data_IF_669367436377
#
_entry.id   IF_669367436377
#
_cell.length_a   1.000
_cell.length_b   1.000
_cell.length_c   1.000
_cell.angle_alpha   90.00
_cell.angle_beta   90.00
_cell.angle_gamma   90.00
#
_symmetry.space_group_name_H-M   'P 1'
#
loop_
_entity.id
_entity.type
_entity.pdbx_description
1 polymer ?
#
# COMPACT_ATOMS: atom_id res chain seq x y z
N UNK A 1 31.15 19.46 -31.47
CA UNK A 1 29.95 19.69 -31.41
C UNK A 1 29.29 18.67 -31.32
N UNK A 2 28.69 17.78 -30.44
CA UNK A 2 28.46 17.66 -28.95
C UNK A 2 27.38 16.81 -28.98
N UNK A 3 27.38 15.79 -28.79
CA UNK A 3 26.00 15.09 -28.50
C UNK A 3 26.17 14.78 -27.26
N UNK A 4 24.66 15.20 -26.16
CA UNK A 4 24.70 15.29 -24.85
C UNK A 4 22.63 15.35 -25.05
N UNK A 5 22.23 14.68 -26.15
CA UNK A 5 20.86 14.56 -26.20
C UNK A 5 20.41 13.66 -26.17
N UNK A 6 21.09 12.67 -25.94
CA UNK A 6 20.38 11.16 -25.62
C UNK A 6 20.22 10.39 -24.63
N UNK A 7 20.13 11.28 -23.13
CA UNK A 7 20.01 10.38 -21.83
C UNK A 7 18.48 10.50 -21.32
N UNK A 8 17.48 11.77 -22.07
CA UNK A 8 16.86 11.90 -20.90
C UNK A 8 15.10 10.71 -22.00
N UNK A 9 15.21 9.55 -22.81
CA UNK A 9 14.43 9.03 -23.14
C UNK A 9 13.74 7.66 -22.32
N UNK A 10 14.96 7.50 -21.44
CA UNK A 10 14.97 6.03 -20.94
C UNK A 10 14.22 5.66 -19.62
N UNK A 11 13.80 6.14 -18.88
CA UNK A 11 13.00 6.12 -17.14
C UNK A 11 11.96 5.62 -17.95
N UNK A 12 11.02 6.12 -18.48
CA UNK A 12 9.92 5.19 -18.87
C UNK A 12 9.63 3.47 -19.07
N UNK A 13 10.78 3.01 -19.63
CA UNK A 13 11.07 1.84 -19.91
C UNK A 13 10.95 1.15 -18.07
N UNK A 14 11.71 1.74 -17.72
CA UNK A 14 11.93 0.71 -16.08
C UNK A 14 10.80 0.63 -15.23
N UNK A 15 9.47 1.71 -15.61
CA UNK A 15 8.59 1.91 -14.96
C UNK A 15 8.11 0.97 -15.36
N UNK A 16 7.75 0.77 -16.62
CA UNK A 16 6.81 -0.02 -17.12
C UNK A 16 6.99 -1.57 -17.07
N UNK A 17 8.67 -1.67 -16.98
CA UNK A 17 9.37 -3.43 -16.41
C UNK A 17 8.71 -3.25 -15.10
N UNK A 18 9.00 -2.05 -14.02
CA UNK A 18 8.98 -2.63 -12.69
C UNK A 18 7.11 -2.99 -12.61
N UNK A 19 6.23 -2.45 -13.01
CA UNK A 19 4.95 -2.94 -13.08
C UNK A 19 4.81 -3.80 -13.32
N UNK A 20 5.37 -4.65 -14.79
CA UNK A 20 5.30 -5.66 -15.16
C UNK A 20 5.72 -6.61 -14.42
N UNK A 21 7.03 -6.44 -13.84
CA UNK A 21 8.09 -7.25 -13.49
C UNK A 21 7.15 -7.80 -11.88
N UNK A 22 6.34 -6.70 -10.75
CA UNK A 22 5.37 -7.11 -9.64
C UNK A 22 4.62 -7.79 -10.41
N UNK A 23 3.87 -7.49 -11.53
CA UNK A 23 2.71 -8.37 -11.87
C UNK A 23 2.99 -10.21 -11.89
N UNK A 24 4.59 -10.37 -12.72
CA UNK A 24 5.28 -11.12 -13.05
C UNK A 24 5.64 -12.23 -11.55
N UNK A 25 6.19 -11.75 -10.42
CA UNK A 25 6.65 -11.76 -9.42
C UNK A 25 5.54 -12.31 -8.69
N UNK A 26 4.42 -11.75 -8.70
CA UNK A 26 3.07 -12.09 -7.96
C UNK A 26 2.53 -13.36 -8.54
N UNK A 27 2.98 -13.35 -9.93
CA UNK A 27 2.37 -14.87 -10.71
C UNK A 27 3.86 -15.60 -10.45
N UNK A 28 4.93 -15.83 -10.20
CA UNK A 28 5.80 -16.70 -9.80
C UNK A 28 6.12 -17.08 -8.37
N UNK A 29 5.50 -16.02 -7.74
CA UNK A 29 4.97 -16.79 -6.13
C UNK A 29 4.12 -17.06 -6.22
N UNK A 30 2.78 -17.25 -6.76
CA UNK A 30 1.64 -18.61 -7.20
C UNK A 30 1.82 -19.24 -7.76
N UNK A 31 2.82 -19.55 -8.21
CA UNK A 31 3.58 -20.68 -8.71
C UNK A 31 4.34 -21.83 -7.88
N UNK A 32 5.27 -21.06 -7.39
CA UNK A 32 6.66 -21.57 -6.26
C UNK A 32 5.63 -21.96 -4.93
N UNK A 33 4.45 -21.28 -4.51
CA UNK A 33 4.19 -21.53 -3.29
C UNK A 33 3.25 -23.01 -2.86
N UNK A 34 2.85 -24.01 -4.11
CA UNK A 34 2.07 -24.48 -3.90
C UNK A 34 3.06 -26.06 -3.22
N UNK A 35 3.24 -25.80 -1.79
CA UNK A 35 3.47 -26.92 -1.53
C UNK A 35 2.85 -28.40 -1.48
N UNK A 36 2.58 -28.91 -2.08
CA UNK A 36 1.42 -30.04 -2.13
C UNK A 36 1.96 -30.83 -1.02
N UNK A 37 1.67 -30.51 0.49
CA UNK A 37 1.81 -30.94 1.40
C UNK A 37 0.71 -32.39 1.69
N UNK A 38 1.58 -33.22 0.77
CA UNK A 38 0.59 -34.99 1.59
C UNK A 38 2.22 -35.79 2.07
N UNK A 39 2.40 -34.99 2.69
CA UNK A 39 3.87 -35.81 3.84
C UNK A 39 3.12 -35.91 4.56
N UNK A 40 2.59 -37.54 4.62
CA UNK A 40 2.33 -38.73 5.76
C UNK A 40 3.51 -37.66 6.79
N UNK A 41 2.85 -37.92 8.40
CA UNK A 41 4.07 -37.58 9.38
C UNK A 41 4.48 -38.68 9.81
N UNK A 42 6.05 -38.53 10.19
CA UNK A 42 7.07 -39.29 9.61
C UNK A 42 6.45 -40.49 11.09
N UNK A 43 6.52 -42.05 10.39
CA UNK A 43 5.86 -42.84 11.55
C UNK A 43 7.02 -42.95 12.61
N UNK A 44 6.76 -43.34 13.76
CA UNK A 44 6.53 -43.32 15.25
C UNK A 44 8.16 -44.28 14.72
N UNK A 45 9.23 -44.27 15.25
CA UNK A 45 10.32 -45.11 15.42
C UNK A 45 9.88 -46.19 16.47
N UNK A 46 9.92 -47.02 16.45
CA UNK A 46 9.23 -48.26 17.63
C UNK A 46 10.47 -47.97 19.08
N UNK A 47 11.35 -47.91 18.57
CA UNK A 47 12.66 -47.55 19.75
C UNK A 47 12.97 -46.32 20.57
N UNK A 48 11.82 -45.07 20.41
CA UNK A 48 12.36 -44.29 21.43
C UNK A 48 11.34 -44.63 22.84
N UNK A 49 11.69 -44.27 23.96
CA UNK A 49 11.81 -44.81 25.29
C UNK A 49 10.76 -43.85 25.87
N UNK A 50 9.18 -44.12 26.43
CA UNK A 50 8.23 -42.98 26.34
C UNK A 50 9.04 -41.78 27.61
N UNK A 51 8.68 -40.49 26.91
CA UNK A 51 9.10 -39.53 28.06
C UNK A 51 8.27 -39.55 29.13
N UNK A 52 8.89 -39.16 30.13
CA UNK A 52 8.26 -39.21 31.62
C UNK A 52 7.04 -38.41 31.66
N UNK A 53 6.20 -38.54 32.33
CA UNK A 53 4.97 -37.61 32.53
C UNK A 53 4.90 -36.38 33.16
N UNK A 54 4.34 -35.18 32.94
CA UNK A 54 4.50 -33.49 33.77
C UNK A 54 3.89 -33.73 34.85
N UNK A 55 5.51 -33.54 35.96
CA UNK A 55 5.42 -33.25 37.34
C UNK A 55 4.15 -32.21 37.46
N UNK A 56 3.28 -32.21 38.62
CA UNK A 56 2.43 -31.14 38.99
C UNK A 56 3.00 -30.33 39.95
N UNK A 57 2.58 -29.18 39.92
CA UNK A 57 3.14 -27.96 41.11
C UNK A 57 2.22 -28.51 42.07
N UNK A 58 3.19 -29.23 43.49
CA UNK A 58 2.63 -28.95 44.91
C UNK A 58 2.03 -27.04 44.86
N UNK A 59 0.94 -27.34 45.81
CA UNK A 59 0.80 -26.11 46.45
C UNK A 59 1.14 -26.68 47.72
N UNK A 60 1.97 -25.18 48.28
CA UNK A 60 2.46 -24.67 49.77
C UNK A 60 2.67 -23.08 49.83
N UNK A 61 1.85 -22.69 50.47
CA UNK A 61 1.65 -21.92 51.24
C UNK A 61 2.32 -21.18 51.97
N UNK A 62 1.60 -19.94 52.04
CA UNK A 62 1.72 -19.16 53.61
C UNK A 62 2.84 -18.46 53.87
N UNK A 63 2.13 -16.76 53.39
CA UNK A 63 2.44 -15.46 54.24
C UNK A 63 3.46 -14.29 53.96
N UNK A 64 3.06 -13.21 53.89
CA UNK A 64 3.00 -12.18 54.69
C UNK A 64 4.13 -11.35 53.81
N UNK A 65 3.72 -10.09 52.90
CA UNK A 65 3.10 -8.97 53.64
C UNK A 65 4.55 -7.77 52.84
N UNK A 66 4.45 -7.30 52.14
CA UNK A 66 4.74 -5.54 52.14
C UNK A 66 4.81 -4.75 50.85
N UNK A 67 3.60 -3.55 50.90
CA UNK A 67 3.65 -2.46 50.51
C UNK A 67 4.10 -2.16 48.76
N UNK A 68 2.85 -2.64 48.54
CA UNK A 68 3.11 -1.78 47.11
C UNK A 68 2.99 -0.33 46.39
N UNK A 69 4.23 -0.08 47.02
CA UNK A 69 4.51 1.60 46.56
C UNK A 69 4.41 2.09 45.25
N UNK A 70 3.36 2.38 44.60
CA UNK A 70 3.00 3.04 43.12
C UNK A 70 3.77 4.24 43.05
N UNK A 71 5.15 4.19 42.83
CA UNK A 71 5.86 5.65 42.40
C UNK A 71 4.82 6.45 41.34
N UNK A 72 4.24 7.87 41.68
CA UNK A 72 3.44 8.61 40.69
C UNK A 72 4.53 8.94 39.76
N UNK A 73 4.37 9.07 39.02
CA UNK A 73 5.32 9.86 38.06
C UNK A 73 5.42 11.67 38.35
N UNK A 74 6.63 11.99 38.71
CA UNK A 74 7.22 13.25 38.99
C UNK A 74 6.76 14.12 37.60
N UNK A 75 5.75 15.07 37.23
CA UNK A 75 6.16 16.04 36.27
C UNK A 75 7.16 16.94 36.35
N UNK A 76 7.96 16.58 35.16
CA UNK A 76 8.61 17.68 34.62
C UNK A 76 9.36 16.80 33.31
N UNK A 77 9.58 16.19 32.41
CA UNK A 77 9.89 16.15 31.32
C UNK A 77 9.36 16.37 30.09
N UNK A 78 10.09 17.44 29.32
CA UNK A 78 9.56 17.61 28.08
C UNK A 78 9.05 16.44 27.37
N UNK A 79 7.54 16.15 26.98
CA UNK A 79 7.24 14.58 26.26
C UNK A 79 8.12 14.86 24.55
N UNK A 80 9.00 14.17 24.10
CA UNK A 80 8.64 14.23 22.90
C UNK A 80 7.05 14.81 22.21
N UNK A 81 7.41 15.48 21.00
CA UNK A 81 5.96 16.20 20.28
C UNK A 81 5.72 14.52 19.68
N UNK A 82 4.72 13.60 19.84
CA UNK A 82 4.09 12.57 18.94
C UNK A 82 3.32 13.49 18.08
N UNK A 83 3.86 13.51 16.44
CA UNK A 83 3.15 13.65 15.65
C UNK A 83 1.93 13.25 16.04
N UNK A 84 0.69 14.06 15.33
CA UNK A 84 -0.35 14.47 16.11
C UNK A 84 -0.79 13.34 14.55
N UNK A 85 -1.41 11.88 14.78
CA UNK A 85 -1.73 10.94 14.21
C UNK A 85 -3.36 11.39 14.31
N UNK A 86 -3.96 12.20 13.21
CA UNK A 86 -5.66 12.77 13.15
C UNK A 86 -6.10 11.15 12.19
N UNK A 87 -7.00 10.63 13.26
CA UNK A 87 -7.65 9.58 13.34
C UNK A 87 -9.08 10.34 12.33
N UNK A 88 -9.27 10.31 10.68
CA UNK A 88 -9.92 10.68 9.86
C UNK A 88 -11.33 9.88 9.95
N UNK A 89 -12.30 10.22 9.39
CA UNK A 89 -13.76 9.69 9.20
C UNK A 89 -13.51 8.06 9.04
N UNK A 90 -13.97 7.21 9.99
CA UNK A 90 -13.80 5.66 9.53
C UNK A 90 -12.50 5.04 10.54
N UNK A 91 -11.89 5.93 11.56
CA UNK A 91 -10.82 5.52 11.93
C UNK A 91 -9.63 5.01 11.48
N UNK A 92 -9.36 5.70 10.15
CA UNK A 92 -8.20 5.38 9.09
C UNK A 92 -7.24 6.24 9.58
N UNK A 93 -5.89 5.32 10.21
CA UNK A 93 -4.74 6.46 9.93
C UNK A 93 -4.53 7.44 9.10
N UNK A 94 -4.18 8.72 9.44
CA UNK A 94 -3.59 9.09 8.24
C UNK A 94 -2.46 10.03 8.59
N UNK A 95 -1.67 10.16 8.07
CA UNK A 95 -0.17 11.02 8.85
C UNK A 95 0.41 11.38 7.85
N UNK A 96 1.59 12.37 8.11
CA UNK A 96 2.52 12.87 7.79
C UNK A 96 3.80 12.89 8.24
N UNK A 97 4.38 11.99 7.44
CA UNK A 97 6.18 11.77 7.19
C UNK A 97 7.27 12.46 7.68
N UNK A 98 7.91 11.90 8.73
CA UNK A 98 8.87 13.20 9.07
C UNK A 98 9.57 13.75 7.97
N UNK A 99 9.57 12.52 6.78
CA UNK A 99 10.65 12.73 5.86
C UNK A 99 9.73 13.61 4.96
N UNK A 100 8.81 13.76 4.59
CA UNK A 100 7.46 15.02 3.94
C UNK A 100 6.94 16.08 4.73
N UNK A 101 7.48 16.20 5.62
CA UNK A 101 7.45 17.43 6.55
C UNK A 101 7.93 18.94 6.07
N UNK A 102 9.11 18.80 5.24
CA UNK A 102 9.71 20.23 4.70
C UNK A 102 8.91 20.26 3.34
N UNK A 103 8.54 19.21 2.52
CA UNK A 103 7.50 19.68 1.35
C UNK A 103 6.23 20.19 1.60
N UNK A 104 5.91 19.63 2.55
CA UNK A 104 4.70 19.55 2.79
C UNK A 104 4.14 21.23 3.01
N UNK A 105 5.24 22.04 4.05
CA UNK A 105 5.59 23.33 4.39
C UNK A 105 6.00 24.31 2.97
N UNK A 106 6.42 23.63 2.13
CA UNK A 106 7.00 24.51 0.65
C UNK A 106 5.69 24.23 0.31
N UNK A 107 4.90 23.04 -0.10
CA UNK A 107 3.37 23.71 -0.74
C UNK A 107 2.31 24.41 -0.35
N UNK A 108 2.12 24.19 1.12
CA UNK A 108 1.57 25.36 1.79
C UNK A 108 2.00 26.76 1.43
N UNK A 109 3.79 26.55 1.07
CA UNK A 109 3.49 28.55 1.07
C UNK A 109 3.40 28.82 -0.03
N UNK A 110 3.26 27.58 -0.99
CA UNK A 110 3.26 28.58 -2.76
C UNK A 110 0.85 28.09 -2.75
N UNK A 111 0.52 26.95 -2.17
CA UNK A 111 -0.89 26.83 -2.35
C UNK A 111 -1.43 26.72 -0.41
N UNK A 112 -1.86 27.96 -0.35
CA UNK A 112 -2.41 28.12 1.33
C UNK A 112 -3.53 27.20 1.75
N UNK A 113 -4.23 27.23 1.17
CA UNK A 113 -5.84 26.01 1.33
C UNK A 113 -5.46 24.40 0.58
N UNK A 114 -4.11 24.31 0.78
CA UNK A 114 -3.61 22.95 0.54
C UNK A 114 -3.45 22.21 2.25
N UNK A 115 -4.47 21.11 2.72
CA UNK A 115 -4.67 20.54 3.72
C UNK A 115 -3.95 19.00 3.79
N UNK A 116 -2.92 18.90 4.07
CA UNK A 116 -2.48 17.58 4.18
C UNK A 116 -3.26 16.23 4.81
N UNK A 117 -4.27 16.21 5.64
CA UNK A 117 -5.29 15.46 5.68
C UNK A 117 -6.59 14.83 4.80
N UNK A 118 -6.89 16.30 4.86
CA UNK A 118 -8.29 16.95 3.45
C UNK A 118 -7.65 16.34 2.45
N UNK A 119 -6.39 16.15 1.79
CA UNK A 119 -5.68 15.92 0.37
C UNK A 119 -5.63 14.04 0.94
N UNK A 120 -5.21 13.29 1.87
CA UNK A 120 -5.18 12.39 2.42
C UNK A 120 -7.03 11.58 1.91
N UNK A 121 -7.98 11.81 2.50
CA UNK A 121 -9.36 12.01 2.31
C UNK A 121 -9.63 11.78 0.73
N UNK A 122 -8.97 12.64 -0.39
CA UNK A 122 -9.41 12.74 -1.39
C UNK A 122 -8.40 11.84 -2.56
N UNK A 123 -7.20 11.92 -1.75
CA UNK A 123 -6.07 10.14 -2.54
C UNK A 123 -6.85 9.20 -1.91
N UNK A 124 -7.76 8.38 -1.09
CA UNK A 124 -8.18 7.52 -1.01
C UNK A 124 -9.30 6.93 -1.65
N UNK A 125 -10.03 8.70 -1.92
CA UNK A 125 -11.38 8.45 -3.24
C UNK A 125 -10.81 8.00 -4.57
N UNK A 126 -9.64 8.29 -4.89
CA UNK A 126 -9.21 8.40 -6.11
C UNK A 126 -8.36 6.94 -6.60
N UNK A 127 -8.25 6.27 -5.26
CA UNK A 127 -7.49 5.32 -4.96
C UNK A 127 -8.56 4.03 -5.55
N UNK A 128 -9.49 4.45 -4.53
CA UNK A 128 -11.14 3.18 -4.24
C UNK A 128 -11.18 3.39 -6.36
N UNK A 129 -11.46 4.21 -6.90
CA UNK A 129 -12.07 4.61 -8.65
C UNK A 129 -11.65 4.34 -8.92
N UNK A 130 -9.63 4.55 -8.90
CA UNK A 130 -8.54 3.92 -10.33
C UNK A 130 -8.82 2.40 -9.75
N UNK A 131 -8.58 2.32 -9.04
CA UNK A 131 -8.49 0.72 -8.82
C UNK A 131 -9.58 -0.51 -9.69
N UNK A 132 -10.82 0.08 -9.18
CA UNK A 132 -12.12 -0.73 -10.03
C UNK A 132 -12.13 -0.08 -10.34
N UNK A 133 -12.19 0.88 -11.48
CA UNK A 133 -11.93 1.45 -12.90
C UNK A 133 -11.11 0.59 -13.78
N UNK A 134 -9.45 0.50 -13.44
CA UNK A 134 -8.67 -0.35 -13.58
C UNK A 134 -9.33 -2.05 -13.54
N UNK A 135 -10.03 -2.24 -12.95
CA UNK A 135 -10.29 -4.05 -12.72
C UNK A 135 -11.42 -4.16 -13.92
N UNK A 136 -12.38 -3.35 -14.35
CA UNK A 136 -13.67 -2.95 -15.01
C UNK A 136 -13.01 -3.01 -16.47
N UNK A 137 -11.90 -2.69 -16.82
CA UNK A 137 -11.55 -2.02 -17.76
C UNK A 137 -11.72 -0.27 -18.40
N UNK A 138 -12.29 0.10 -17.28
CA UNK A 138 -13.27 1.67 -17.43
C UNK A 138 -12.21 2.69 -18.19
N UNK A 139 -11.98 2.88 -18.80
CA UNK A 139 -10.68 4.09 -19.60
C UNK A 139 -10.84 4.74 -19.37
N UNK A 140 -12.70 5.52 -19.67
CA UNK A 140 -13.17 6.84 -19.68
C UNK A 140 -13.23 7.02 -18.16
N UNK A 141 -13.29 6.41 -17.28
CA UNK A 141 -13.72 6.74 -15.69
C UNK A 141 -11.90 7.00 -14.80
N UNK A 142 -11.00 6.66 -15.70
CA UNK A 142 -9.58 6.04 -15.69
C UNK A 142 -8.93 7.75 -16.18
N UNK A 143 -9.63 8.51 -16.96
CA UNK A 143 -8.41 9.71 -18.08
C UNK A 143 -8.93 10.86 -16.99
N UNK A 144 -9.51 11.42 -16.12
CA UNK A 144 -10.11 12.60 -15.69
C UNK A 144 -8.76 12.72 -14.20
N UNK A 145 -8.60 11.43 -14.13
CA UNK A 145 -7.58 10.71 -12.83
C UNK A 145 -6.16 10.79 -12.89
N UNK A 146 -5.88 10.04 -14.21
CA UNK A 146 -4.26 10.08 -14.94
C UNK A 146 -3.87 10.99 -15.39
N UNK A 147 -2.65 11.05 -15.09
CA UNK A 147 -1.57 12.25 -16.40
C UNK A 147 -1.69 11.36 -17.27
N UNK A 148 -1.05 11.72 -18.77
CA UNK A 148 -0.88 10.94 -19.80
C UNK A 148 -0.15 9.92 -20.19
N UNK A 149 0.95 10.01 -19.08
CA UNK A 149 1.60 9.01 -19.14
C UNK A 149 0.88 7.95 -18.64
N UNK A 150 0.84 8.11 -17.15
CA UNK A 150 0.34 6.95 -16.59
C UNK A 150 -0.98 6.13 -17.28
N UNK A 151 -1.83 7.50 -17.71
CA UNK A 151 -2.73 6.74 -18.60
C UNK A 151 -2.55 5.22 -19.64
N UNK A 152 -1.63 6.31 -20.28
CA UNK A 152 -1.46 5.23 -21.49
C UNK A 152 -0.68 3.67 -20.98
N UNK A 153 -0.22 3.55 -19.94
CA UNK A 153 0.85 2.71 -19.27
C UNK A 153 -0.82 1.97 -18.51
N UNK A 154 -1.95 2.23 -17.93
CA UNK A 154 -2.79 2.00 -17.43
C UNK A 154 -4.03 0.96 -19.13
N UNK A 155 -4.16 1.79 -19.83
CA UNK A 155 -4.75 1.07 -20.86
C UNK A 155 -4.00 0.53 -21.39
N UNK A 156 -2.93 0.34 -22.07
CA UNK A 156 -1.78 -0.87 -22.42
C UNK A 156 -2.02 -2.13 -21.46
N UNK A 157 -2.37 -2.01 -20.18
CA UNK A 157 -2.44 -3.32 -19.12
C UNK A 157 -3.72 -3.76 -19.44
N UNK A 158 -4.99 -2.99 -19.41
CA UNK A 158 -6.25 -3.38 -19.70
C UNK A 158 -6.53 -3.91 -21.30
N UNK A 159 -5.91 -3.10 -22.05
CA UNK A 159 -5.73 -3.65 -23.24
C UNK A 159 -5.19 -5.37 -23.49
N UNK A 160 -4.00 -5.52 -23.21
CA UNK A 160 -3.34 -6.85 -23.09
C UNK A 160 -4.30 -7.89 -22.20
N UNK A 161 -4.65 -7.55 -20.88
CA UNK A 161 -5.92 -8.40 -20.29
C UNK A 161 -7.26 -8.63 -21.15
N UNK A 162 -7.30 -7.89 -21.86
CA UNK A 162 -8.63 -8.27 -22.83
C UNK A 162 -8.45 -9.25 -24.09
N UNK A 163 -7.24 -9.10 -24.30
CA UNK A 163 -6.88 -9.89 -25.62
C UNK A 163 -5.80 -11.26 -24.92
N UNK A 164 -5.98 -11.10 -23.77
CA UNK A 164 -5.95 -12.69 -23.28
C UNK A 164 -7.27 -13.11 -22.75
N UNK A 165 -8.74 -12.56 -23.34
CA UNK A 165 -9.63 -12.95 -22.71
C UNK A 165 -9.85 -13.09 -20.65
N UNK A 166 -8.87 -12.04 -20.32
CA UNK A 166 -8.65 -12.43 -18.80
C UNK A 166 -10.08 -11.16 -18.28
N UNK A 167 -10.21 -11.28 -17.28
CA UNK A 167 -11.54 -10.62 -16.40
C UNK A 167 -10.60 -10.18 -15.41
N UNK A 168 -10.20 -8.63 -14.74
CA UNK A 168 -9.67 -8.71 -13.23
C UNK A 168 -10.94 -7.99 -12.43
N UNK A 169 -10.88 -8.81 -11.08
CA UNK A 169 -11.90 -8.58 -9.90
C UNK A 169 -10.92 -7.81 -8.92
N UNK A 170 -11.60 -7.00 -8.81
CA UNK A 170 -10.78 -6.78 -7.45
C UNK A 170 -11.61 -5.51 -6.37
N UNK A 171 -11.93 -6.12 -5.15
CA UNK A 171 -12.65 -6.01 -4.20
C UNK A 171 -11.75 -5.45 -3.05
N UNK A 172 -11.75 -3.69 -3.01
CA UNK A 172 -11.01 -3.22 -1.41
C UNK A 172 -12.46 -3.33 -0.43
N UNK A 173 -11.75 -3.58 0.12
CA UNK A 173 -12.34 -3.86 2.04
C UNK A 173 -11.96 -2.80 2.42
N UNK A 174 -10.97 -1.99 2.63
CA UNK A 174 -10.65 -0.80 3.34
C UNK A 174 -9.12 -0.59 3.51
N UNK A 175 -9.13 1.05 4.36
CA UNK A 175 -7.67 1.17 4.46
C UNK A 175 -7.45 0.94 6.00
N UNK A 176 -5.72 0.07 6.19
CA UNK A 176 -5.23 0.61 7.48
C UNK A 176 -5.28 2.14 8.08
N UNK A 177 -4.36 2.30 6.69
CA UNK A 177 -3.12 3.79 6.59
C UNK A 177 -3.56 4.52 5.13
N UNK A 178 -3.31 5.76 5.00
CA UNK A 178 -3.11 6.64 4.14
C UNK A 178 -1.76 7.77 4.68
N UNK A 179 -0.79 7.68 4.46
CA UNK A 179 0.13 8.50 4.77
C UNK A 179 1.16 9.16 3.70
N UNK A 180 1.39 10.62 4.13
CA UNK A 180 1.98 11.14 3.39
C UNK A 180 3.55 10.78 3.29
N UNK A 181 4.12 10.11 2.49
CA UNK A 181 5.05 9.39 2.63
C UNK A 181 6.51 10.16 1.78
N UNK A 182 6.04 11.08 0.96
CA UNK A 182 6.88 12.29 0.37
C UNK A 182 6.13 13.77 -0.02
N UNK A 183 6.52 14.89 0.31
CA UNK A 183 6.00 15.54 -0.70
C UNK A 183 7.01 16.82 -1.33
N UNK A 184 6.93 17.55 -1.94
CA UNK A 184 7.98 18.34 -2.88
C UNK A 184 7.33 19.47 -3.82
N UNK A 185 7.81 21.00 -3.93
CA UNK A 185 7.68 21.43 -4.98
C UNK A 185 8.99 21.04 -5.93
N UNK A 186 8.23 20.82 -7.56
CA UNK A 186 8.76 20.67 -8.68
C UNK A 186 8.66 22.20 -9.20
N UNK A 187 8.83 23.06 -9.80
CA UNK A 187 8.32 24.79 -9.95
C UNK A 187 7.40 24.85 -9.25
N UNK A 188 5.89 24.89 -10.32
CA UNK A 188 4.99 25.08 -10.10
C UNK A 188 3.30 23.69 -9.67
N UNK A 189 4.75 22.94 -9.89
CA UNK A 189 4.05 21.52 -9.51
C UNK A 189 3.92 21.17 -7.95
N UNK A 190 2.73 20.88 -7.24
CA UNK A 190 3.20 20.43 -6.25
C UNK A 190 2.90 18.92 -6.29
N UNK A 191 3.75 18.06 -5.87
CA UNK A 191 4.04 16.91 -5.92
C UNK A 191 4.06 15.99 -4.86
N UNK A 192 3.11 14.45 -4.28
CA UNK A 192 2.53 14.27 -3.23
C UNK A 192 2.54 13.16 -3.11
N UNK A 193 3.20 11.95 -2.60
CA UNK A 193 3.37 10.68 -2.58
C UNK A 193 2.55 10.28 -1.15
N UNK A 194 1.46 9.14 -1.05
CA UNK A 194 0.56 8.73 -0.22
C UNK A 194 1.04 7.32 -0.46
N UNK A 195 1.43 7.12 0.79
CA UNK A 195 1.72 5.67 1.09
C UNK A 195 0.36 4.99 2.08
N UNK A 196 -0.24 3.64 1.19
CA UNK A 196 -1.81 3.15 1.25
C UNK A 196 -1.31 2.05 1.86
N UNK A 197 -1.91 1.57 2.79
CA UNK A 197 -1.74 0.14 3.74
C UNK A 197 -3.74 -0.56 3.30
N UNK A 198 -3.74 -0.80 2.16
CA UNK A 198 -5.18 -1.24 2.28
C UNK A 198 -5.51 -3.11 2.20
N UNK A 199 -6.66 -3.83 2.17
CA UNK A 199 -6.98 -4.61 2.24
C UNK A 199 -7.53 -5.03 1.00
N UNK A 200 -7.27 -6.05 0.32
CA UNK A 200 -8.02 -6.53 -1.19
C UNK A 200 -8.28 -7.60 -1.38
N UNK A 201 -9.29 -7.70 -2.13
CA UNK A 201 -9.61 -9.37 -2.57
C UNK A 201 -9.37 -9.02 -4.02
N UNK A 202 -8.14 -9.64 -4.93
CA UNK A 202 -7.82 -9.84 -6.14
C UNK A 202 -8.29 -10.89 -6.66
N UNK A 203 -8.75 -10.93 -8.04
CA UNK A 203 -8.96 -12.57 -8.52
C UNK A 203 -8.81 -12.04 -10.02
N UNK A 204 -8.26 -13.00 -10.86
CA UNK A 204 -8.17 -12.94 -12.48
C UNK A 204 -8.81 -14.32 -12.94
N UNK A 205 -9.99 -14.03 -14.16
CA UNK A 205 -10.48 -15.18 -14.72
C UNK A 205 -10.22 -15.24 -15.64
N UNK A 206 -10.08 -16.11 -16.69
CA UNK A 206 -10.10 -16.63 -17.49
C UNK A 206 -11.68 -16.46 -18.80
N UNK A 207 -11.31 -16.80 -19.56
CA UNK A 207 -12.81 -17.09 -20.51
C UNK A 207 -14.05 -17.87 -19.89
N UNK A 208 -13.37 -19.13 -19.61
CA UNK A 208 -14.34 -19.90 -18.72
C UNK A 208 -14.48 -19.93 -17.40
N UNK A 209 -14.56 -18.85 -16.85
CA UNK A 209 -14.38 -18.54 -15.95
C UNK A 209 -13.69 -18.86 -14.50
N UNK A 210 -12.66 -19.37 -15.16
CA UNK A 210 -11.96 -20.24 -13.97
C UNK A 210 -11.15 -18.93 -13.41
N UNK A 211 -10.56 -19.51 -12.29
CA UNK A 211 -9.31 -18.62 -11.46
C UNK A 211 -8.07 -18.77 -12.04
N UNK A 212 -7.22 -17.73 -12.72
CA UNK A 212 -6.30 -18.08 -13.11
C UNK A 212 -4.88 -17.22 -12.46
N UNK A 213 -5.46 -16.76 -11.60
CA UNK A 213 -4.53 -15.55 -10.38
C UNK A 213 -5.37 -15.07 -9.48
N UNK A 214 -5.10 -15.08 -8.12
CA UNK A 214 -5.47 -15.06 -6.84
C UNK A 214 -6.46 -15.64 -6.39
N UNK A 215 -7.30 -15.29 -5.42
CA UNK A 215 -8.07 -16.52 -4.34
C UNK A 215 -9.16 -15.36 -3.94
N UNK A 216 -10.67 -15.56 -4.20
CA UNK A 216 -11.59 -14.92 -4.02
C UNK A 216 -12.00 -15.35 -2.53
N UNK A 217 -11.41 -15.82 -1.55
CA UNK A 217 -11.34 -16.02 0.01
C UNK A 217 -10.01 -15.46 1.02
N UNK A 218 -9.23 -14.92 -0.08
CA UNK A 218 -8.14 -14.62 0.83
C UNK A 218 -8.07 -13.06 0.72
N UNK A 219 -7.90 -12.20 1.56
CA UNK A 219 -7.90 -10.65 1.98
C UNK A 219 -6.65 -10.44 1.91
N UNK A 220 -5.75 -9.93 1.20
CA UNK A 220 -4.81 -9.58 1.04
C UNK A 220 -4.01 -7.80 1.87
N UNK A 221 -3.40 -8.04 2.22
CA UNK A 221 -2.78 -6.57 2.49
C UNK A 221 -2.07 -6.18 1.38
N UNK A 222 -2.22 -5.24 1.24
CA UNK A 222 -1.31 -4.27 -0.08
C UNK A 222 -0.57 -3.00 0.15
N UNK A 223 0.65 -2.85 -0.02
CA UNK A 223 1.33 -1.66 0.21
C UNK A 223 1.50 -0.96 -1.15
N UNK A 224 0.98 0.69 -1.07
CA UNK A 224 1.25 1.16 -2.33
C UNK A 224 1.93 2.22 -2.29
N UNK A 225 2.39 2.95 -3.10
CA UNK A 225 2.88 4.15 -3.24
C UNK A 225 2.71 5.12 -4.20
N UNK A 226 1.69 5.67 -4.15
CA UNK A 226 1.30 6.62 -5.22
C UNK A 226 1.26 8.14 -5.25
N UNK A 227 2.10 8.41 -6.64
CA UNK A 227 2.53 9.73 -6.42
C UNK A 227 1.17 10.98 -7.38
N UNK A 228 1.22 11.86 -6.84
CA UNK A 228 0.11 12.62 -7.24
C UNK A 228 0.63 13.94 -7.63
N UNK A 229 0.04 14.80 -8.74
CA UNK A 229 0.92 16.00 -8.75
C UNK A 229 -0.47 16.69 -9.22
N UNK A 230 -0.49 18.25 -9.30
CA UNK A 230 -1.36 19.27 -9.14
C UNK A 230 -0.28 20.97 -9.75
N UNK A 231 -0.55 21.77 -10.43
CA UNK A 231 0.14 22.72 -10.72
C UNK A 231 -0.54 24.00 -10.23
N UNK A 232 0.15 24.41 -8.83
CA UNK A 232 -0.96 25.23 -8.34
C UNK A 232 -0.90 26.59 -8.94
N UNK A 233 -0.68 26.64 -9.86
CA UNK A 233 -1.15 28.01 -10.46
C UNK A 233 -2.30 27.72 -11.43
N UNK A 234 -2.37 27.03 -11.49
CA UNK A 234 -4.14 26.42 -11.97
C UNK A 234 -5.37 26.67 -11.41
N UNK A 235 -6.30 27.01 -12.25
CA UNK A 235 -7.36 27.04 -11.12
C UNK A 235 -8.16 25.85 -10.81
N UNK A 236 -7.74 24.73 -11.93
CA UNK A 236 -7.78 23.27 -11.80
C UNK A 236 -7.83 22.76 -10.33
N UNK A 237 -8.46 22.34 -9.37
CA UNK A 237 -7.77 21.72 -8.22
C UNK A 237 -7.50 20.60 -8.12
N UNK A 238 -7.99 19.67 -9.09
CA UNK A 238 -7.44 18.29 -9.58
C UNK A 238 -6.06 18.18 -9.17
N UNK A 239 -6.41 16.94 -8.67
CA UNK A 239 -4.83 16.17 -8.83
C UNK A 239 -4.78 14.89 -9.66
N UNK A 240 -3.56 14.68 -9.85
CA UNK A 240 -3.72 13.61 -11.39
C UNK A 240 -2.68 12.44 -10.40
N UNK A 241 -2.78 11.51 -10.66
CA UNK A 241 -1.80 10.26 -10.82
C UNK A 241 -0.84 10.19 -11.81
N UNK A 242 0.28 10.70 -11.27
CA UNK A 242 1.32 10.12 -12.22
C UNK A 242 2.31 8.93 -12.01
N UNK A 243 2.63 8.63 -10.88
CA UNK A 243 3.40 6.92 -10.54
C UNK A 243 2.68 6.16 -9.64
N UNK A 244 2.77 5.38 -10.05
CA UNK A 244 2.27 4.03 -8.86
C UNK A 244 3.44 3.16 -8.20
N UNK A 245 3.52 2.73 -7.33
CA UNK A 245 4.88 1.57 -7.16
C UNK A 245 4.03 0.86 -5.74
N UNK A 246 4.45 -0.79 -5.56
CA UNK A 246 3.89 -1.54 -4.35
C UNK A 246 4.81 -1.78 -4.22
N UNK A 247 5.36 -1.74 -2.28
CA UNK A 247 6.21 -2.40 -1.57
C UNK A 247 5.53 -3.91 -1.80
N UNK A 248 6.07 -4.77 -2.07
CA UNK A 248 5.98 -6.37 -2.27
C UNK A 248 6.61 -7.16 -0.86
#
# INVERSE_FOLDING_TARGET
MGQWSAIVGNNYDIILIGLVAVFLILRLRSVLGKRTGNEQPPARDPFTPPAPPPATPRVGDAAQGSDNVVPLPTANAPAPRQSSATTGPGGIRATVMPTATSGVAAIRAADPDFEPIGFTGGARAAFTTIVEAFARGDTAALKPLLDSATYASFEAAIRGRIERNEKAETTLIGFEASDIAGAEMQGTNAVVTVRFVSEQINVVRNADSQIVDGNPNEVQKVVDLWTFRRDTTSRDPNWLLIKTESEG
#
